data_IF_052619551542
#
_entry.id   IF_052619551542
#
_cell.length_a   1.000
_cell.length_b   1.000
_cell.length_c   1.000
_cell.angle_alpha   90.00
_cell.angle_beta   90.00
_cell.angle_gamma   90.00
#
_symmetry.space_group_name_H-M   'P 1'
#
loop_
_entity.id
_entity.type
_entity.pdbx_description
1 polymer ?
#
# COMPACT_ATOMS: atom_id res chain seq x y z
N UNK A 1 -4.91 -5.10 12.53
CA UNK A 1 -5.15 -5.45 10.68
C UNK A 1 -5.51 -3.95 10.23
N UNK A 2 -4.65 -3.38 9.25
CA UNK A 2 -4.49 -4.62 7.86
C UNK A 2 -3.23 -4.60 8.03
N UNK A 3 -2.41 -5.92 8.41
CA UNK A 3 -1.22 -6.38 7.86
C UNK A 3 -1.40 -7.44 7.05
N UNK A 4 -0.29 -7.45 5.68
CA UNK A 4 -0.50 -8.96 5.01
C UNK A 4 1.18 -9.36 5.01
N UNK A 5 1.74 -10.54 5.32
CA UNK A 5 3.13 -11.05 5.27
C UNK A 5 2.99 -11.91 3.80
N UNK A 6 4.35 -10.88 3.42
CA UNK A 6 4.70 -11.60 2.19
C UNK A 6 6.31 -12.20 2.19
N UNK A 7 6.22 -13.14 1.26
CA UNK A 7 7.62 -13.75 0.54
C UNK A 7 7.88 -12.69 -0.45
N UNK A 8 8.45 -11.73 -0.92
CA UNK A 8 9.01 -10.73 -1.73
C UNK A 8 10.27 -11.41 -2.19
N UNK A 9 10.89 -11.20 -3.43
CA UNK A 9 11.92 -11.19 -4.24
C UNK A 9 13.02 -10.15 -3.19
N UNK A 10 12.80 -9.49 -2.55
CA UNK A 10 13.67 -8.56 -1.43
C UNK A 10 13.86 -9.33 -0.17
N UNK A 11 12.66 -10.85 0.01
CA UNK A 11 12.62 -11.88 1.20
C UNK A 11 11.61 -10.92 1.95
N UNK A 12 11.36 -11.49 2.88
CA UNK A 12 10.11 -11.57 3.86
C UNK A 12 9.75 -10.16 4.65
N UNK A 13 8.55 -9.76 4.27
CA UNK A 13 8.09 -8.57 5.17
C UNK A 13 6.79 -8.41 5.46
N UNK A 14 6.12 -7.60 6.28
CA UNK A 14 4.91 -7.22 6.75
C UNK A 14 4.44 -6.25 6.58
N UNK A 15 3.82 -6.04 5.39
CA UNK A 15 3.32 -4.69 5.14
C UNK A 15 2.00 -4.23 5.59
N UNK A 16 2.12 -3.44 5.87
CA UNK A 16 0.49 -2.06 6.43
C UNK A 16 0.34 -1.87 5.36
N UNK A 17 -1.22 -2.44 4.88
CA UNK A 17 -2.16 -1.61 3.91
C UNK A 17 -2.91 -0.44 4.41
N UNK A 18 -3.95 0.13 3.14
CA UNK A 18 -5.44 0.63 3.28
C UNK A 18 -5.76 0.20 2.18
N UNK A 19 -7.20 -0.81 2.25
CA UNK A 19 -7.72 -1.03 1.30
C UNK A 19 -9.11 -0.31 0.90
N UNK A 20 -9.58 0.56 0.15
CA UNK A 20 -11.23 0.94 0.23
C UNK A 20 -11.50 0.54 -1.36
N UNK A 21 -13.06 -0.38 -1.49
CA UNK A 21 -14.13 -0.03 -2.82
C UNK A 21 -15.08 0.58 -3.00
N UNK A 22 -15.77 0.10 -4.24
CA UNK A 22 -16.63 1.32 -4.33
C UNK A 22 -18.03 1.69 -2.97
N UNK A 23 -17.91 0.61 -2.76
CA UNK A 23 -19.07 -0.05 -1.35
C UNK A 23 -18.25 0.37 -0.12
N UNK A 24 -17.07 0.38 0.39
CA UNK A 24 -16.41 0.00 1.25
C UNK A 24 -15.19 1.25 1.44
N UNK A 25 -15.20 1.95 2.21
CA UNK A 25 -13.81 2.84 2.59
C UNK A 25 -12.54 2.04 3.57
N UNK A 26 -12.89 0.77 4.08
CA UNK A 26 -12.45 0.11 4.56
C UNK A 26 -11.79 -1.67 4.38
N UNK A 27 -12.14 -1.62 3.25
CA UNK A 27 -12.46 -3.45 3.06
C UNK A 27 -11.33 -3.93 3.58
N UNK A 28 -11.88 -5.79 3.75
CA UNK A 28 -10.64 -6.64 3.67
C UNK A 28 -10.00 -7.41 2.35
N UNK A 29 -11.15 -7.29 1.11
CA UNK A 29 -11.26 -7.57 0.52
C UNK A 29 -11.22 -7.09 -1.15
N UNK A 30 -10.42 -7.07 -2.29
CA UNK A 30 -10.56 -6.49 -3.43
C UNK A 30 -11.74 -7.44 -4.33
N UNK A 31 -12.58 -6.22 -4.53
CA UNK A 31 -13.76 -6.59 -5.52
C UNK A 31 -13.27 -7.12 -7.22
N UNK A 32 -13.37 -8.19 -7.20
CA UNK A 32 -12.39 -9.23 -8.57
C UNK A 32 -12.38 -8.34 -10.16
N UNK A 33 -13.55 -7.71 -9.93
CA UNK A 33 -14.17 -7.46 -11.54
C UNK A 33 -13.85 -6.17 -12.22
N UNK A 34 -13.24 -5.16 -11.12
CA UNK A 34 -12.90 -3.90 -11.02
C UNK A 34 -11.32 -3.90 -10.94
N UNK A 35 -10.73 -3.22 -12.06
CA UNK A 35 -8.92 -2.82 -11.31
C UNK A 35 -8.68 -2.15 -10.14
N UNK A 36 -7.59 -2.25 -10.13
CA UNK A 36 -6.96 -1.80 -8.56
C UNK A 36 -6.17 -0.88 -8.99
N UNK A 37 -6.25 0.69 -7.94
CA UNK A 37 -5.10 1.83 -8.31
C UNK A 37 -4.38 1.65 -7.02
N UNK A 38 -2.79 1.42 -7.25
CA UNK A 38 -1.94 1.61 -6.35
C UNK A 38 -1.32 2.74 -6.13
N UNK A 39 -1.89 3.47 -4.59
CA UNK A 39 -1.83 4.83 -4.26
C UNK A 39 0.20 4.55 -3.59
N UNK A 40 0.76 5.27 -4.26
CA UNK A 40 2.83 4.91 -3.82
C UNK A 40 2.48 6.47 -2.76
N UNK A 41 2.98 6.55 -1.52
CA UNK A 41 2.77 7.52 -0.71
C UNK A 41 4.47 8.10 -1.05
N UNK A 42 5.08 9.81 -0.65
CA UNK A 42 5.90 10.31 -1.30
C UNK A 42 7.34 9.48 0.25
N UNK A 43 8.13 9.72 0.54
CA UNK A 43 9.39 9.63 0.79
C UNK A 43 8.95 10.28 2.26
N UNK A 44 9.21 9.85 4.02
CA UNK A 44 9.15 10.49 4.93
C UNK A 44 6.99 10.61 5.12
N UNK A 45 6.57 10.06 4.31
CA UNK A 45 4.92 10.24 4.66
C UNK A 45 4.62 8.86 4.83
N UNK A 46 3.63 8.59 5.61
CA UNK A 46 2.71 7.14 5.56
C UNK A 46 1.56 7.08 4.41
N UNK A 47 0.95 5.60 4.36
CA UNK A 47 0.02 5.10 3.58
C UNK A 47 -1.44 6.67 3.88
N UNK A 48 -1.54 6.98 4.87
CA UNK A 48 -2.34 7.41 5.75
C UNK A 48 -2.73 9.00 4.94
N UNK A 49 -2.02 9.35 4.56
CA UNK A 49 -1.69 10.63 3.45
C UNK A 49 -3.00 10.60 2.29
N UNK A 50 -3.53 9.19 1.95
CA UNK A 50 -4.37 9.04 1.05
C UNK A 50 -5.99 8.77 2.04
N UNK A 51 -5.80 9.27 3.06
CA UNK A 51 -7.56 9.14 3.85
C UNK A 51 -8.78 9.71 2.90
N UNK A 52 -8.16 10.99 2.35
CA UNK A 52 -9.26 11.94 1.27
C UNK A 52 -9.88 10.91 0.58
N UNK A 53 -8.97 10.16 -0.07
CA UNK A 53 -8.89 9.89 -1.46
C UNK A 53 -9.90 8.67 -1.39
N UNK A 54 -9.48 7.70 0.26
CA UNK A 54 -10.11 6.56 0.57
C UNK A 54 -11.83 6.25 0.64
N UNK A 55 -12.12 8.27 0.86
CA UNK A 55 -13.56 8.52 1.65
C UNK A 55 -13.99 9.15 0.77
N UNK A 56 -13.70 9.26 -0.50
CA UNK A 56 -14.59 10.30 -1.84
C UNK A 56 -14.92 8.90 -2.65
N UNK A 57 -16.35 8.92 -2.48
CA UNK A 57 -17.35 7.93 -3.63
C UNK A 57 -17.09 7.79 -4.83
N UNK A 58 -16.56 9.47 -5.15
CA UNK A 58 -16.23 9.49 -6.69
C UNK A 58 -14.92 9.04 -7.20
N UNK A 59 -13.90 8.36 -6.62
CA UNK A 59 -12.81 8.59 -6.74
C UNK A 59 -12.92 6.76 -6.49
N UNK A 60 -13.31 6.15 -5.56
CA UNK A 60 -13.56 4.76 -5.14
C UNK A 60 -14.75 3.98 -5.93
N UNK A 61 -14.41 4.26 -7.49
CA UNK A 61 -14.64 3.62 -8.83
C UNK A 61 -14.15 2.48 -8.89
N UNK A 62 -12.99 2.16 -8.45
CA UNK A 62 -11.92 1.11 -8.23
C UNK A 62 -11.35 1.08 -7.16
N UNK A 63 -10.84 -0.43 -7.03
CA UNK A 63 -10.21 -0.80 -5.64
C UNK A 63 -9.02 0.16 -5.58
N UNK A 64 -9.33 0.61 -4.07
CA UNK A 64 -8.10 1.62 -4.15
C UNK A 64 -7.12 0.84 -3.12
N UNK A 65 -6.01 0.65 -3.79
CA UNK A 65 -4.97 0.21 -2.40
C UNK A 65 -3.83 1.47 -2.13
N UNK A 66 -3.57 1.27 -1.12
CA UNK A 66 -1.79 2.14 -0.35
C UNK A 66 -1.21 0.92 0.50
N UNK A 67 0.06 1.07 0.32
CA UNK A 67 1.00 0.66 1.24
C UNK A 67 1.78 1.69 1.74
N UNK A 68 2.51 1.60 3.12
CA UNK A 68 3.18 1.66 3.61
C UNK A 68 4.29 1.49 3.10
N UNK A 69 5.24 2.00 2.38
CA UNK A 69 6.48 1.29 1.55
C UNK A 69 7.73 0.87 2.72
N UNK A 70 8.30 -0.25 2.36
CA UNK A 70 9.79 -0.31 3.23
C UNK A 70 10.36 0.73 4.25
N UNK A 71 10.25 0.56 4.76
CA UNK A 71 11.30 1.59 6.34
C UNK A 71 10.21 2.92 6.90
N UNK A 72 8.78 2.47 6.01
CA UNK A 72 7.98 3.20 6.21
C UNK A 72 6.71 2.93 7.40
N UNK A 73 5.83 4.13 7.50
CA UNK A 73 4.94 4.04 8.58
C UNK A 73 4.89 2.66 9.31
N UNK A 74 3.96 1.63 9.07
CA UNK A 74 3.86 0.80 9.95
C UNK A 74 4.65 -0.91 9.31
N UNK A 75 4.97 -0.92 8.24
CA UNK A 75 5.77 -1.79 7.04
C UNK A 75 7.34 -2.44 7.69
N UNK A 76 7.24 -3.50 8.21
CA UNK A 76 8.66 -3.41 8.70
C UNK A 76 8.67 -4.64 7.62
N UNK A 77 10.03 -4.44 6.64
CA UNK A 77 10.54 -5.65 5.85
C UNK A 77 11.84 -5.72 5.76
N UNK A 78 12.70 -7.41 5.21
CA UNK A 78 13.91 -7.43 5.06
C UNK A 78 14.21 -6.88 3.45
N UNK A 79 15.48 -6.28 3.33
CA UNK A 79 15.79 -6.36 1.76
C UNK A 79 17.50 -6.39 1.80
N UNK A 80 17.67 -7.76 0.23
CA UNK A 80 18.65 -8.34 0.55
C UNK A 80 19.64 -6.54 -0.18
N UNK A 81 21.00 -6.73 -0.19
CA UNK A 81 21.81 -6.16 -1.22
C UNK A 81 21.52 -5.28 -2.31
N UNK A 82 20.76 -6.11 -2.98
CA UNK A 82 20.31 -5.53 -4.27
C UNK A 82 19.04 -4.79 -4.40
N UNK A 83 18.63 -4.28 -3.46
CA UNK A 83 17.81 -3.63 -3.43
C UNK A 83 17.96 -2.29 -2.33
N UNK A 84 18.66 -1.33 -2.77
CA UNK A 84 19.14 -0.27 -2.66
C UNK A 84 18.47 0.87 -2.90
N UNK A 85 18.57 2.25 -2.71
CA UNK A 85 18.43 3.61 -3.04
C UNK A 85 19.25 3.59 -4.74
N UNK A 86 18.99 4.00 -5.70
CA UNK A 86 19.55 4.26 -6.40
C UNK A 86 20.10 5.48 -6.01
N UNK A 87 22.10 5.25 -5.64
CA UNK A 87 22.91 6.35 -5.33
C UNK A 87 23.22 6.91 -6.86
N UNK A 88 22.07 7.98 -7.09
CA UNK A 88 22.41 9.01 -7.87
C UNK A 88 23.52 9.27 -8.37
N UNK A 89 24.46 9.00 -9.20
CA UNK A 89 26.12 9.76 -9.33
C UNK A 89 25.63 10.93 -10.18
#
# INVERSE_FOLDING_TARGET
MPFIELETLSGPGRFHYRLSTPTETHAKAIVPDIPTVILIHPAYIGAHIFHPVFVDAKLRRFNLLALDCRGHGRTSASADDTYGPETGA
#
